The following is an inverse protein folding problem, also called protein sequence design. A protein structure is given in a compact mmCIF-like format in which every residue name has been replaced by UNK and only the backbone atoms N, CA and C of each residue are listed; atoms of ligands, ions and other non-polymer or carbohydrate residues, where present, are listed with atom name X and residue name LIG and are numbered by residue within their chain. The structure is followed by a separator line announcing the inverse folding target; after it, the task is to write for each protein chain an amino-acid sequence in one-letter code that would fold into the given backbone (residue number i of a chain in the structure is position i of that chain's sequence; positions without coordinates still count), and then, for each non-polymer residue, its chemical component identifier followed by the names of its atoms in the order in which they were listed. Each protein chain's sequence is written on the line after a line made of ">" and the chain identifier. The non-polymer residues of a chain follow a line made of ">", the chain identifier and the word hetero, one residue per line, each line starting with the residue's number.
data_IF_705148676703
#
_entry.id   IF_705148676703
#
_cell.length_a   1.000
_cell.length_b   1.000
_cell.length_c   1.000
_cell.angle_alpha   90.00
_cell.angle_beta   90.00
_cell.angle_gamma   90.00
#
_symmetry.space_group_name_H-M   'P 1'
#
loop_
_entity.id
_entity.type
_entity.pdbx_description
1 polymer ?
#
# COMPACT_ATOMS: atom_id res chain seq x y z
N UNK A 1 -3.30 -11.39 2.26
CA UNK A 1 -2.64 -9.67 1.76
C UNK A 1 -1.95 -10.10 0.44
N UNK A 2 -2.23 -9.50 -0.74
CA UNK A 2 -2.17 -9.17 -1.89
C UNK A 2 -0.90 -7.83 -1.95
N UNK A 3 0.56 -8.19 -2.04
CA UNK A 3 1.42 -7.33 -1.90
C UNK A 3 1.56 -6.42 -3.40
N UNK A 4 2.13 -5.73 -3.92
CA UNK A 4 2.37 -4.72 -5.06
C UNK A 4 3.58 -4.17 -4.76
N UNK A 5 3.96 -3.50 -5.37
CA UNK A 5 5.48 -2.49 -5.66
C UNK A 5 6.28 -2.70 -6.98
N UNK A 6 6.42 -1.45 -7.35
CA UNK A 6 7.54 -1.54 -8.44
C UNK A 6 9.01 -1.38 -7.98
N UNK A 7 9.94 -1.86 -8.80
CA UNK A 7 11.43 -1.15 -8.81
C UNK A 7 11.83 0.53 -8.72
N UNK A 8 13.05 0.69 -8.24
CA UNK A 8 13.36 1.85 -8.80
C UNK A 8 13.02 1.90 -10.83
N UNK A 9 13.92 1.16 -11.50
CA UNK A 9 13.63 1.50 -12.71
C UNK A 9 12.56 1.78 -13.27
N UNK A 10 11.66 1.56 -12.45
CA UNK A 10 10.04 1.75 -13.19
C UNK A 10 9.61 2.61 -12.79
N UNK A 11 10.11 3.57 -11.29
CA UNK A 11 9.55 4.36 -10.94
C UNK A 11 10.62 5.71 -11.66
N UNK A 12 11.88 5.55 -11.88
CA UNK A 12 12.29 6.73 -12.61
C UNK A 12 11.85 6.83 -14.01
N UNK A 13 11.60 5.53 -14.63
CA UNK A 13 10.73 5.88 -16.00
C UNK A 13 9.44 5.96 -15.71
N UNK A 14 8.77 6.53 -15.26
CA UNK A 14 7.43 6.84 -14.82
C UNK A 14 6.44 5.94 -15.30
N UNK A 15 6.50 4.60 -14.85
CA UNK A 15 5.60 3.41 -15.29
C UNK A 15 5.30 3.05 -14.18
N UNK A 16 5.54 3.73 -12.52
CA UNK A 16 4.54 3.08 -11.70
C UNK A 16 3.24 2.59 -11.19
N UNK A 17 2.78 3.25 -11.85
CA UNK A 17 1.23 3.01 -11.97
C UNK A 17 0.84 2.10 -13.04
N UNK A 18 1.35 2.44 -14.06
CA UNK A 18 1.21 1.57 -15.46
C UNK A 18 1.23 0.24 -14.59
N UNK A 19 2.75 -0.32 -13.74
CA UNK A 19 2.74 -1.56 -13.18
C UNK A 19 2.43 -1.95 -11.97
N UNK A 20 1.88 -1.23 -10.81
CA UNK A 20 0.89 -0.95 -10.11
C UNK A 20 -0.15 -1.62 -10.56
N UNK A 21 -0.89 -1.35 -11.74
CA UNK A 21 -2.39 -1.32 -12.06
C UNK A 21 -2.20 -2.68 -12.45
N UNK A 22 -1.39 -3.20 -13.59
CA UNK A 22 -0.94 -4.75 -13.90
C UNK A 22 -1.56 -5.62 -12.47
N UNK A 23 -0.04 -5.44 -11.82
CA UNK A 23 -0.33 -6.21 -10.61
C UNK A 23 -1.48 -6.35 -9.98
N UNK A 24 -2.17 -5.22 -10.13
CA UNK A 24 -3.63 -5.10 -9.16
C UNK A 24 -4.55 -6.26 -10.19
N UNK A 25 -4.43 -5.49 -11.14
CA UNK A 25 -5.87 -6.51 -12.54
C UNK A 25 -5.02 -8.05 -12.35
N UNK A 26 -3.89 -8.64 -12.55
CA UNK A 26 -4.08 -9.62 -12.21
C UNK A 26 -3.95 -10.76 -11.43
N UNK A 27 -3.54 -10.17 -10.24
CA UNK A 27 -4.25 -10.45 -8.51
C UNK A 27 -5.33 -10.67 -8.08
N UNK A 28 -6.16 -10.07 -8.52
CA UNK A 28 -7.47 -9.78 -8.65
C UNK A 28 -8.70 -10.63 -9.83
N UNK A 29 -7.85 -11.59 -10.52
CA UNK A 29 -8.13 -12.28 -11.56
C UNK A 29 -8.98 -13.50 -10.69
N UNK A 30 -10.24 -13.44 -11.58
CA UNK A 30 -11.11 -14.43 -10.84
C UNK A 30 -11.69 -14.25 -9.28
N UNK A 31 -11.56 -12.96 -9.04
CA UNK A 31 -11.68 -12.95 -7.58
C UNK A 31 -13.32 -11.85 -7.83
N UNK A 32 -14.19 -12.51 -7.07
CA UNK A 32 -15.53 -11.95 -6.50
C UNK A 32 -15.36 -10.30 -5.76
N UNK A 33 -16.49 -9.64 -6.63
CA UNK A 33 -16.27 -8.27 -5.14
C UNK A 33 -16.70 -8.37 -3.90
N UNK A 34 -17.31 -9.41 -3.59
CA UNK A 34 -17.68 -10.07 -1.66
C UNK A 34 -16.10 -10.28 -1.46
N UNK A 35 -15.49 -11.53 -2.54
CA UNK A 35 -14.17 -11.49 -2.02
C UNK A 35 -13.35 -10.72 -1.78
N UNK A 36 -13.13 -9.37 -2.79
CA UNK A 36 -12.22 -8.21 -2.89
C UNK A 36 -12.78 -7.59 -1.16
N UNK A 37 -13.60 -7.56 -0.78
CA UNK A 37 -14.08 -6.27 -0.07
C UNK A 37 -13.08 -7.12 1.46
N UNK A 38 -12.86 -8.14 1.40
CA UNK A 38 -12.22 -8.93 2.77
C UNK A 38 -10.83 -8.92 2.45
N UNK A 39 -10.25 -8.46 1.31
CA UNK A 39 -8.89 -8.53 0.96
C UNK A 39 -8.12 -7.30 1.74
N UNK A 40 -7.07 -7.41 1.74
CA UNK A 40 -5.79 -6.34 1.96
C UNK A 40 -4.96 -6.17 1.00
N UNK A 41 -4.89 -5.32 0.19
CA UNK A 41 -3.77 -4.89 -0.31
C UNK A 41 -2.62 -3.91 -0.07
N UNK A 42 -1.09 -4.28 0.40
CA UNK A 42 0.45 -3.71 0.82
C UNK A 42 0.77 -3.52 -0.37
N UNK A 43 0.86 -1.83 -0.76
CA UNK A 43 1.66 -1.27 -1.79
C UNK A 43 3.42 -1.09 -0.73
N UNK A 44 4.36 -2.19 -1.59
CA UNK A 44 5.58 -2.37 -1.21
C UNK A 44 6.53 -1.69 -1.81
N UNK A 45 6.70 -0.55 -2.32
CA UNK A 45 7.59 -0.18 -3.08
C UNK A 45 8.94 -0.88 -2.96
N UNK A 46 9.57 -1.63 -4.04
CA UNK A 46 10.52 -2.34 -3.55
C UNK A 46 12.06 -1.90 -3.49
N UNK A 47 12.28 -0.66 -3.88
CA UNK A 47 13.27 0.30 -3.95
C UNK A 47 13.67 1.37 -2.37
N UNK A 48 12.44 0.76 -1.65
CA UNK A 48 12.02 1.37 -0.08
C UNK A 48 12.30 0.23 0.80
N UNK A 49 12.60 -1.24 0.49
CA UNK A 49 12.63 -2.18 1.30
C UNK A 49 13.72 -2.35 1.77
N UNK A 50 14.42 -2.20 2.95
CA UNK A 50 15.81 -2.52 3.20
C UNK A 50 16.62 -1.70 2.41
N UNK A 51 16.59 -0.93 1.85
CA UNK A 51 17.60 -0.18 0.94
C UNK A 51 18.11 0.93 2.01
N UNK A 52 17.49 1.72 2.80
CA UNK A 52 17.58 3.11 3.66
C UNK A 52 16.96 4.12 2.68
N UNK A 53 16.32 4.08 1.35
CA UNK A 53 15.43 4.64 0.41
C UNK A 53 14.24 4.57 1.52
N UNK A 54 12.88 5.53 1.71
CA UNK A 54 11.84 5.80 1.57
C UNK A 54 11.15 6.56 0.72
N UNK A 55 9.78 5.25 0.60
CA UNK A 55 9.05 6.92 -0.44
C UNK A 55 8.49 7.72 1.04
N UNK A 56 8.15 9.12 0.19
CA UNK A 56 7.53 10.12 0.74
C UNK A 56 6.25 10.02 1.13
N UNK A 57 5.47 10.73 2.13
CA UNK A 57 4.04 10.25 2.49
C UNK A 57 2.76 10.87 0.81
N UNK A 58 3.99 11.48 0.20
CA UNK A 58 2.73 11.92 -0.78
C UNK A 58 2.61 10.80 -1.98
N UNK A 59 3.72 9.87 -2.02
CA UNK A 59 4.23 9.22 -3.37
C UNK A 59 3.65 8.19 -2.41
N UNK A 60 3.52 7.69 -1.43
CA UNK A 60 2.79 6.20 -0.80
C UNK A 60 1.50 6.93 -0.57
N UNK A 61 0.59 7.92 -0.83
CA UNK A 61 -0.80 8.70 -0.72
C UNK A 61 -1.25 8.34 -2.13
N UNK A 62 -0.45 8.70 -3.28
CA UNK A 62 -0.46 8.51 -4.62
C UNK A 62 -0.94 7.26 -5.35
N UNK A 63 0.50 6.39 -4.79
CA UNK A 63 0.08 5.20 -5.09
C UNK A 63 -1.02 4.37 -4.42
N UNK A 64 -0.99 4.09 -3.19
CA UNK A 64 -2.91 3.72 -2.50
C UNK A 64 -3.80 4.56 -3.12
N UNK A 65 -4.03 5.58 -3.27
CA UNK A 65 -5.29 6.33 -4.01
C UNK A 65 -5.37 5.85 -5.41
N UNK A 66 -4.13 5.90 -6.03
CA UNK A 66 -4.27 4.64 -7.61
C UNK A 66 -4.75 3.40 -7.57
N UNK A 67 -4.17 2.61 -6.29
CA UNK A 67 -4.69 1.10 -6.32
C UNK A 67 -6.06 1.24 -6.15
N UNK A 68 -6.68 2.36 -5.14
CA UNK A 68 -8.01 2.34 -4.71
C UNK A 68 -8.74 2.30 -5.91
N UNK A 69 -8.53 3.46 -7.17
CA UNK A 69 -9.10 3.66 -7.89
C UNK A 69 -9.24 2.95 -9.29
N UNK A 70 -7.74 1.65 -9.24
CA UNK A 70 -7.66 0.60 -9.75
C UNK A 70 -9.04 -0.56 -9.33
N UNK A 71 -9.39 -0.26 -7.80
CA UNK A 71 -10.25 -1.14 -7.69
C UNK A 71 -11.38 -1.17 -7.70
N UNK A 72 -11.92 0.53 -7.51
CA UNK A 72 -13.16 0.59 -8.57
C UNK A 72 -13.34 0.64 -9.90
N UNK A 73 -12.34 0.23 -10.97
CA UNK A 73 -12.44 0.25 -12.10
C UNK A 73 -12.85 -1.53 -12.53
N UNK A 74 -12.19 -2.06 -11.33
CA UNK A 74 -12.35 -3.87 -11.48
C UNK A 74 -14.23 -3.94 -11.18
N UNK A 75 -14.10 -3.56 -9.97
CA UNK A 75 -15.28 -3.66 -9.58
C UNK A 75 -16.25 -2.67 -9.22
N UNK A 76 -16.60 -1.80 -7.81
CA UNK A 76 -17.07 -0.89 -8.17
C UNK A 76 -16.11 0.19 -7.15
N UNK A 77 -17.09 1.49 -6.76
CA UNK A 77 -16.58 2.21 -5.69
C UNK A 77 -17.12 1.87 -4.08
N UNK A 78 -17.98 0.66 -4.13
CA UNK A 78 -18.73 0.52 -2.82
C UNK A 78 -17.12 -0.69 -2.41
N UNK A 79 -17.18 -1.53 -3.35
CA UNK A 79 -16.11 -2.72 -3.31
C UNK A 79 -14.11 -2.00 -3.01
N UNK A 80 -13.83 -0.75 -3.52
CA UNK A 80 -12.78 0.03 -3.11
C UNK A 80 -12.92 0.99 -2.14
N UNK A 81 -14.24 1.11 -1.64
CA UNK A 81 -14.09 1.51 -0.30
C UNK A 81 -13.88 0.59 1.03
N UNK A 82 -14.39 -0.56 1.10
CA UNK A 82 -14.38 -1.52 1.79
C UNK A 82 -12.96 -2.04 1.69
N UNK A 83 -12.54 -2.17 0.28
CA UNK A 83 -10.94 -3.19 0.63
C UNK A 83 -10.15 -2.23 1.61
N UNK A 84 -8.75 -2.88 2.16
CA UNK A 84 -7.70 -2.08 2.90
C UNK A 84 -6.26 -1.85 2.33
N UNK A 85 -6.05 -0.68 1.81
CA UNK A 85 -4.87 -0.41 1.58
C UNK A 85 -3.72 -0.29 2.02
N UNK A 86 -2.54 -1.02 2.39
CA UNK A 86 -2.14 -0.66 3.47
C UNK A 86 -0.25 -0.14 3.14
N UNK A 87 0.33 0.89 3.64
CA UNK A 87 2.08 0.84 2.97
C UNK A 87 3.10 0.23 3.44
N UNK A 88 3.29 -0.71 2.96
CA UNK A 88 4.49 -1.64 3.64
C UNK A 88 6.11 -1.74 3.11
N UNK A 89 6.42 -0.16 2.94
CA UNK A 89 7.56 0.20 2.41
C UNK A 89 8.37 0.41 3.96
N UNK A 90 9.18 1.39 4.33
CA UNK A 90 9.59 1.90 6.01
C UNK A 90 8.28 2.18 6.68
N UNK A 91 7.96 1.63 7.38
CA UNK A 91 6.99 2.07 8.77
C UNK A 91 7.76 2.04 9.90
N UNK A 92 7.73 3.24 10.96
CA UNK A 92 8.70 3.13 12.22
C UNK A 92 7.43 4.01 13.04
N UNK A 93 7.46 3.89 14.11
CA UNK A 93 7.14 5.25 15.17
C UNK A 93 6.97 6.53 14.67
N UNK A 94 8.17 6.80 13.61
CA UNK A 94 8.35 8.36 13.51
C UNK A 94 7.53 8.81 12.66
N UNK A 95 7.27 7.98 11.74
CA UNK A 95 6.74 7.99 10.21
C UNK A 95 5.46 7.38 10.10
N UNK A 96 4.57 6.68 11.21
CA UNK A 96 3.10 6.16 10.99
C UNK A 96 2.28 7.07 11.26
N UNK A 97 2.85 7.95 12.26
CA UNK A 97 1.81 9.25 11.69
C UNK A 97 1.31 10.13 11.29
N UNK A 98 2.44 10.22 10.14
CA UNK A 98 1.79 11.08 8.85
C UNK A 98 1.46 10.18 7.71
N UNK A 99 1.80 8.56 7.68
CA UNK A 99 1.43 7.98 6.93
C UNK A 99 -0.12 7.72 6.94
N UNK A 100 -0.77 7.04 8.53
CA UNK A 100 -1.69 6.71 8.43
C UNK A 100 -2.84 7.79 8.70
N UNK A 101 -2.05 8.99 8.91
CA UNK A 101 -3.88 10.10 8.71
C UNK A 101 -3.99 10.52 7.20
N UNK A 102 -3.58 9.50 5.71
CA UNK A 102 -3.50 9.94 4.70
C UNK A 102 -5.01 8.98 4.30
N UNK A 103 -5.54 9.89 3.16
CA UNK A 103 -7.10 9.64 2.70
C UNK A 103 -6.93 8.07 2.28
N UNK A 104 -5.94 7.32 1.71
CA UNK A 104 -5.97 5.66 1.03
C UNK A 104 -4.73 5.42 1.58
N UNK A 105 -4.54 5.23 2.60
CA UNK A 105 -3.73 4.60 3.44
C UNK A 105 -4.05 4.43 4.71
N UNK A 106 -4.75 2.89 4.78
CA UNK A 106 -5.67 2.78 5.80
C UNK A 106 -5.01 1.42 6.93
N UNK A 107 -3.67 1.65 6.75
CA UNK A 107 -2.98 0.88 8.08
C UNK A 107 -0.98 0.75 7.06
N UNK A 108 -0.37 -0.03 8.11
CA UNK A 108 1.12 -0.37 7.64
C UNK A 108 1.33 -1.73 7.65
N UNK A 109 2.30 -2.33 6.97
CA UNK A 109 2.66 -3.81 6.61
C UNK A 109 4.18 -3.67 7.35
N UNK A 110 4.42 -3.96 8.54
CA UNK A 110 5.52 -3.47 9.32
C UNK A 110 6.29 -4.75 9.17
N UNK A 111 7.35 -4.81 8.77
CA UNK A 111 8.48 -5.65 9.22
C UNK A 111 9.31 -6.09 10.35
N UNK A 112 10.65 -5.40 9.90
CA UNK A 112 11.36 -5.62 11.19
C UNK A 112 10.76 -4.74 12.41
N UNK A 113 10.37 -3.40 12.66
CA UNK A 113 10.06 -2.81 13.35
C UNK A 113 8.86 -3.52 14.53
N UNK A 114 8.07 -4.53 13.58
CA UNK A 114 7.20 -5.74 14.37
C UNK A 114 7.61 -6.40 15.65
N UNK A 115 9.07 -6.57 15.65
CA UNK A 115 9.87 -7.19 16.50
C UNK A 115 10.61 -6.47 17.75
N UNK A 116 10.08 -5.81 17.58
CA UNK A 116 10.58 -4.32 18.77
C UNK A 116 9.46 -3.44 19.57
N UNK A 117 9.85 -3.08 20.65
CA UNK A 117 8.56 -2.46 21.55
C UNK A 117 8.28 -1.16 20.28
N UNK A 118 8.97 -0.82 20.26
CA UNK A 118 8.41 0.77 19.31
C UNK A 118 7.07 0.14 18.50
N UNK A 119 6.67 -1.26 18.65
CA UNK A 119 5.67 -1.66 17.61
C UNK A 119 4.48 -1.18 18.09
N UNK A 120 4.58 -0.99 19.25
CA UNK A 120 3.34 -0.36 20.20
C UNK A 120 2.93 0.98 19.87
N UNK A 121 4.19 1.84 19.58
CA UNK A 121 4.02 3.34 19.19
C UNK A 121 3.51 3.25 17.84
N UNK A 122 3.77 2.40 16.83
CA UNK A 122 3.43 2.41 15.61
C UNK A 122 1.69 2.15 15.53
N UNK A 123 0.97 0.98 16.74
CA UNK A 123 -0.58 0.77 16.34
C UNK A 123 -0.72 1.59 17.07
N UNK A 124 -0.49 2.50 18.33
CA UNK A 124 -1.00 3.47 19.25
C UNK A 124 -0.72 5.09 18.34
N UNK A 125 -0.39 5.38 17.33
CA UNK A 125 0.34 6.39 16.53
C UNK A 125 -0.53 7.62 16.39
N UNK A 126 -1.93 7.30 17.12
CA UNK A 126 -2.31 8.77 17.43
C UNK A 126 -2.09 9.39 18.65
#
# INVERSE_FOLDING_TARGET
>A
IMCCGETLDQREQGVTMDFIRQQVKVGFQNVTADQAKTAVIAYEPIWAIGTGKTATTEQAQEVCAGIRACIAEIYDEATAEAIRIQYGGSVNAATAPELFVQNDIDGGLVGGASLKEEFGKIVNYK
#
